data_IF_798051382036
#
_entry.id   IF_798051382036
#
_cell.length_a   1.000
_cell.length_b   1.000
_cell.length_c   1.000
_cell.angle_alpha   90.00
_cell.angle_beta   90.00
_cell.angle_gamma   90.00
#
_symmetry.space_group_name_H-M   'P 1'
#
loop_
_entity.id
_entity.type
_entity.pdbx_description
1 polymer ?
#
# COMPACT_ATOMS: atom_id res chain seq x y z
N UNK A 1 25.23 6.58 -9.11
CA UNK A 1 23.66 7.02 -8.20
C UNK A 1 22.53 6.69 -8.98
N UNK A 2 21.33 5.87 -8.80
CA UNK A 2 20.31 5.74 -9.72
C UNK A 2 19.50 7.52 -9.83
N UNK A 3 19.39 7.58 -11.00
CA UNK A 3 18.48 9.10 -11.07
C UNK A 3 17.05 8.89 -10.38
N UNK A 4 16.85 9.76 -9.86
CA UNK A 4 15.48 10.25 -9.37
C UNK A 4 14.53 9.87 -10.54
N UNK A 5 14.26 9.97 -11.50
CA UNK A 5 13.50 9.97 -12.64
C UNK A 5 13.30 8.38 -13.01
N UNK A 6 14.81 7.23 -12.69
CA UNK A 6 13.95 6.38 -12.46
C UNK A 6 13.74 5.45 -11.24
N UNK A 7 14.26 5.99 -10.20
CA UNK A 7 13.36 5.67 -9.39
C UNK A 7 11.40 5.80 -8.96
N UNK A 8 11.18 6.85 -9.81
CA UNK A 8 9.50 7.06 -10.06
C UNK A 8 9.32 6.64 -10.50
N UNK A 9 9.72 6.46 -12.18
CA UNK A 9 9.10 5.23 -13.08
C UNK A 9 9.41 4.03 -12.27
N UNK A 10 10.51 3.31 -11.80
CA UNK A 10 9.81 1.84 -11.16
C UNK A 10 9.64 1.91 -9.82
N UNK A 11 8.82 2.61 -9.06
CA UNK A 11 8.34 3.11 -7.50
C UNK A 11 7.45 1.58 -7.15
N UNK A 12 6.61 1.60 -8.45
CA UNK A 12 6.02 -0.02 -7.94
C UNK A 12 6.50 -1.09 -7.98
N UNK A 13 7.53 -1.57 -8.95
CA UNK A 13 8.74 -2.86 -8.48
C UNK A 13 9.22 -2.61 -7.57
N UNK A 14 9.88 -1.23 -7.24
CA UNK A 14 10.84 -1.03 -6.82
C UNK A 14 10.24 -1.51 -5.21
N UNK A 15 8.73 -0.87 -4.56
CA UNK A 15 8.14 -1.33 -3.51
C UNK A 15 8.08 -2.46 -3.25
N UNK A 16 7.43 -3.61 -4.18
CA UNK A 16 6.95 -4.68 -4.11
C UNK A 16 7.99 -5.94 -4.24
N UNK A 17 9.27 -4.98 -4.38
CA UNK A 17 10.74 -6.52 -4.30
C UNK A 17 10.68 -7.14 -3.20
N UNK A 18 10.38 -7.00 -2.28
CA UNK A 18 10.89 -7.55 -0.71
C UNK A 18 9.54 -8.92 -0.73
N UNK A 19 8.43 -8.45 -1.02
CA UNK A 19 6.96 -9.19 -1.13
C UNK A 19 7.67 -10.84 -1.50
N UNK A 20 8.50 -10.65 -3.00
CA UNK A 20 9.01 -12.23 -3.35
C UNK A 20 9.61 -13.21 -2.06
N UNK A 21 10.69 -12.27 -1.69
CA UNK A 21 11.10 -13.20 0.04
C UNK A 21 10.25 -13.69 0.72
N UNK A 22 9.54 -13.00 0.80
CA UNK A 22 8.05 -13.17 1.54
C UNK A 22 7.44 -14.03 0.92
N UNK A 23 7.12 -14.71 -0.24
CA UNK A 23 6.75 -15.63 -0.62
C UNK A 23 7.37 -17.33 -0.20
N UNK A 24 8.59 -17.13 -0.24
CA UNK A 24 9.50 -18.43 -0.47
C UNK A 24 9.84 -18.28 1.35
N UNK A 25 9.80 -17.52 1.88
CA UNK A 25 10.30 -17.11 3.54
C UNK A 25 9.24 -18.16 4.05
N UNK A 26 9.71 -19.26 4.74
CA UNK A 26 8.93 -19.87 6.14
C UNK A 26 9.39 -19.94 7.13
N UNK A 27 10.27 -19.46 7.71
CA UNK A 27 11.18 -19.55 8.76
C UNK A 27 10.66 -17.77 9.90
N UNK A 28 9.81 -18.18 10.69
CA UNK A 28 9.40 -17.62 12.08
C UNK A 28 7.85 -17.37 12.18
N UNK A 29 6.95 -18.38 10.79
CA UNK A 29 5.39 -18.35 10.68
C UNK A 29 4.79 -19.03 12.09
N UNK A 30 3.87 -17.99 11.84
CA UNK A 30 3.12 -17.90 13.34
C UNK A 30 1.76 -19.02 12.92
N UNK A 31 1.74 -19.91 14.39
CA UNK A 31 1.29 -20.79 14.43
C UNK A 31 -0.46 -20.25 14.43
N UNK A 32 -0.96 -19.21 15.30
CA UNK A 32 -2.60 -18.63 15.04
C UNK A 32 -2.71 -17.90 13.79
N UNK A 33 -3.42 -18.51 12.52
CA UNK A 33 -3.82 -18.16 11.15
C UNK A 33 -4.80 -17.02 11.56
N UNK A 34 -5.76 -17.37 12.94
CA UNK A 34 -6.91 -16.34 12.42
C UNK A 34 -6.75 -15.30 12.56
N UNK A 35 -5.47 -14.86 13.65
CA UNK A 35 -5.37 -13.74 14.41
C UNK A 35 -4.30 -12.94 13.20
N UNK A 36 -3.54 -13.77 12.91
CA UNK A 36 -2.56 -13.35 11.66
C UNK A 36 -3.26 -12.84 10.45
N UNK A 37 -4.01 -13.28 10.14
CA UNK A 37 -5.14 -12.85 8.89
C UNK A 37 -6.07 -11.65 9.02
N UNK A 38 -6.87 -11.98 9.96
CA UNK A 38 -7.18 -10.86 10.87
C UNK A 38 -6.72 -9.58 10.79
N UNK A 39 -5.29 -9.62 11.24
CA UNK A 39 -4.36 -8.43 11.47
C UNK A 39 -4.19 -7.77 9.92
N UNK A 40 -4.06 -8.76 9.41
CA UNK A 40 -3.84 -8.83 7.70
C UNK A 40 -5.23 -7.52 6.79
N UNK A 41 -6.24 -8.53 7.05
CA UNK A 41 -7.61 -7.88 6.97
C UNK A 41 -7.54 -6.49 7.28
N UNK A 42 -7.58 -6.46 8.24
CA UNK A 42 -7.49 -4.82 8.90
C UNK A 42 -6.64 -4.19 8.96
N UNK A 43 -5.65 -4.43 8.29
CA UNK A 43 -4.32 -3.13 8.01
C UNK A 43 -4.29 -3.22 6.39
N UNK A 44 -4.91 -3.76 5.51
CA UNK A 44 -5.59 -4.34 3.83
C UNK A 44 -6.42 -3.31 3.85
N UNK A 45 -7.95 -3.68 4.80
CA UNK A 45 -8.82 -2.47 4.30
C UNK A 45 -8.48 -0.99 4.95
N UNK A 46 -7.47 -1.06 5.99
CA UNK A 46 -7.36 0.63 6.10
C UNK A 46 -6.42 0.73 5.07
N UNK A 47 -5.44 0.54 4.84
CA UNK A 47 -4.80 0.73 3.63
C UNK A 47 -5.54 0.58 2.27
N UNK A 48 -6.19 0.38 1.52
CA UNK A 48 -7.19 0.57 0.98
C UNK A 48 -8.00 1.48 0.43
N UNK A 49 -8.85 1.67 2.23
CA UNK A 49 -9.65 3.30 2.24
C UNK A 49 -9.06 4.19 2.34
N UNK A 50 -7.62 3.97 2.76
CA UNK A 50 -6.45 5.55 1.87
C UNK A 50 -6.31 5.93 0.91
N UNK A 51 -6.48 4.50 0.01
CA UNK A 51 -5.63 4.32 -1.32
C UNK A 51 -6.68 5.08 -1.96
N UNK A 52 -8.50 4.61 -1.82
CA UNK A 52 -9.50 4.64 -2.47
C UNK A 52 -9.76 6.30 -2.43
N UNK A 53 -9.47 6.88 -0.69
CA UNK A 53 -9.52 8.33 -0.35
C UNK A 53 -8.62 9.15 -1.18
N UNK A 54 -7.67 8.36 -1.25
CA UNK A 54 -6.66 9.59 -1.90
C UNK A 54 -6.89 9.94 -3.41
N UNK A 55 -7.34 8.33 -3.76
CA UNK A 55 -7.24 8.41 -5.61
C UNK A 55 -8.31 8.93 -5.74
N UNK A 56 -9.22 9.25 -5.32
CA UNK A 56 -10.52 10.14 -5.26
C UNK A 56 -10.38 11.45 -5.29
N UNK A 57 -8.66 12.10 -5.21
CA UNK A 57 -8.89 13.59 -5.44
C UNK A 57 -7.60 13.74 -5.76
N UNK A 58 -6.58 12.94 -6.51
CA UNK A 58 -5.52 12.47 -7.30
C UNK A 58 -5.89 12.99 -8.68
N UNK A 59 -6.85 12.64 -8.93
CA UNK A 59 -7.56 12.78 -10.24
C UNK A 59 -6.38 11.75 -11.80
N UNK A 60 -5.43 11.48 -11.26
CA UNK A 60 -3.96 10.86 -12.13
C UNK A 60 -4.68 9.48 -12.67
N UNK A 61 -4.93 9.00 -11.87
CA UNK A 61 -5.29 6.99 -12.28
C UNK A 61 -7.05 7.38 -12.81
N UNK A 62 -7.82 8.13 -12.74
CA UNK A 62 -8.87 8.72 -13.28
C UNK A 62 -9.06 9.50 -14.79
N UNK A 63 -7.32 9.82 -14.81
CA UNK A 63 -7.39 10.58 -16.30
C UNK A 63 -7.99 12.04 -16.58
N UNK A 64 -8.33 12.55 -15.59
CA UNK A 64 -9.00 14.43 -15.23
C UNK A 64 -7.77 15.01 -15.09
N UNK A 65 -7.87 16.26 -15.32
CA UNK A 65 -7.03 17.39 -15.57
C UNK A 65 -6.13 17.53 -14.40
N UNK A 66 -4.80 17.96 -14.46
CA UNK A 66 -3.89 18.02 -13.52
C UNK A 66 -3.87 19.19 -12.68
N UNK A 67 -4.96 19.60 -11.58
CA UNK A 67 -4.58 20.78 -11.18
C UNK A 67 -3.84 20.22 -9.48
N UNK A 68 -3.69 21.10 -8.77
CA UNK A 68 -2.87 21.20 -7.38
C UNK A 68 -4.08 20.30 -6.62
N UNK A 69 -3.68 19.28 -6.20
CA UNK A 69 -4.53 18.45 -5.42
C UNK A 69 -4.20 18.56 -4.27
N UNK A 70 -5.17 19.97 -3.10
CA UNK A 70 -5.12 19.56 -1.59
C UNK A 70 -6.01 18.92 -0.50
N UNK A 71 -7.14 18.80 -1.68
CA UNK A 71 -8.06 17.79 -0.69
C UNK A 71 -8.25 17.04 -0.41
N UNK A 72 -9.03 16.37 0.53
CA UNK A 72 -9.12 15.01 1.22
C UNK A 72 -8.53 14.74 2.02
N UNK A 73 -7.48 13.57 2.01
CA UNK A 73 -6.95 13.06 2.63
C UNK A 73 -4.89 13.84 2.57
N UNK A 74 -5.09 14.71 1.73
CA UNK A 74 -3.81 15.58 1.44
C UNK A 74 -3.93 16.53 2.31
N UNK A 75 -4.98 17.18 2.84
CA UNK A 75 -5.07 17.90 3.74
C UNK A 75 -4.45 17.75 5.09
N UNK A 76 -4.03 16.16 5.37
CA UNK A 76 -3.61 15.86 6.74
C UNK A 76 -2.17 15.43 6.32
N UNK A 77 -2.14 14.78 4.94
CA UNK A 77 -0.68 14.29 4.63
C UNK A 77 -0.43 14.49 3.35
N UNK A 78 1.03 14.82 2.87
CA UNK A 78 1.11 15.15 1.52
C UNK A 78 1.01 13.73 0.43
N UNK A 79 1.63 12.66 1.44
CA UNK A 79 1.84 11.11 0.60
C UNK A 79 0.67 10.37 0.85
N UNK A 80 -0.58 10.47 1.01
CA UNK A 80 -1.36 9.29 1.69
C UNK A 80 -1.71 8.21 0.80
N UNK A 81 -1.55 8.64 -0.45
CA UNK A 81 -1.48 7.08 -1.05
C UNK A 81 -0.11 6.05 -0.52
N UNK A 82 1.11 6.82 -0.72
CA UNK A 82 2.58 5.87 -0.60
C UNK A 82 2.01 5.16 0.90
N UNK A 83 1.61 5.84 1.81
CA UNK A 83 1.26 5.06 3.49
C UNK A 83 0.17 4.27 3.06
N UNK A 84 -0.75 4.58 2.18
CA UNK A 84 -1.52 3.10 2.09
C UNK A 84 -1.34 2.11 0.97
N UNK A 85 -0.15 1.87 0.15
CA UNK A 85 0.20 1.30 -0.28
C UNK A 85 1.59 0.63 0.58
N UNK A 86 2.35 1.37 1.60
CA UNK A 86 3.30 0.33 2.72
C UNK A 86 2.17 -0.56 3.35
N UNK A 87 1.18 -0.35 4.18
CA UNK A 87 0.09 -1.06 4.62
C UNK A 87 -0.13 -1.74 4.03
N UNK A 88 -0.64 -1.86 2.37
CA UNK A 88 -1.01 -3.10 1.37
C UNK A 88 0.55 -4.04 1.54
N UNK A 89 1.41 -3.58 1.53
CA UNK A 89 2.71 -4.28 0.75
C UNK A 89 2.78 -4.98 2.39
N UNK A 90 2.78 -4.51 3.85
CA UNK A 90 2.67 -5.09 5.19
C UNK A 90 1.37 -6.16 5.24
N UNK A 91 0.66 -5.88 4.82
CA UNK A 91 -0.93 -7.27 4.85
C UNK A 91 -0.57 -8.30 4.51
N UNK A 92 0.90 -8.18 3.20
CA UNK A 92 1.02 -9.23 2.92
C UNK A 92 2.24 -10.30 3.81
N UNK A 93 2.74 -9.47 4.49
CA UNK A 93 3.59 -10.50 5.54
C UNK A 93 2.24 -11.33 6.66
N UNK A 94 1.36 -10.59 7.37
CA UNK A 94 0.21 -11.45 7.52
C UNK A 94 -0.43 -12.44 6.99
N UNK A 95 -1.02 -12.09 6.08
CA UNK A 95 -1.66 -13.41 5.34
C UNK A 95 -0.16 -14.67 4.84
N UNK A 96 0.68 -14.31 4.69
CA UNK A 96 2.15 -14.80 4.79
C UNK A 96 2.20 -15.97 6.22
N UNK A 97 1.76 -15.87 6.90
CA UNK A 97 2.05 -15.64 8.33
C UNK A 97 3.19 -15.48 9.37
N UNK A 98 3.83 -14.40 8.39
CA UNK A 98 5.05 -13.81 9.27
C UNK A 98 5.16 -12.18 9.66
N UNK A 99 4.28 -11.96 10.51
CA UNK A 99 3.92 -11.08 10.56
C UNK A 99 5.14 -9.78 11.04
N UNK A 100 6.31 -10.87 12.08
CA UNK A 100 7.49 -10.28 12.38
C UNK A 100 8.02 -9.41 10.94
N UNK A 101 8.26 -9.68 9.48
CA UNK A 101 8.79 -9.28 8.17
C UNK A 101 7.87 -7.48 8.11
N UNK A 102 6.85 -7.26 8.55
CA UNK A 102 6.09 -6.31 8.74
C UNK A 102 7.06 -4.80 8.82
N UNK A 103 7.50 -5.19 9.96
CA UNK A 103 8.42 -3.74 10.21
C UNK A 103 9.87 -3.25 9.13
N UNK A 104 10.43 -4.43 8.59
CA UNK A 104 11.10 -4.73 7.39
C UNK A 104 10.53 -4.19 6.18
N UNK A 105 9.58 -4.32 5.76
CA UNK A 105 8.58 -4.20 4.51
C UNK A 105 8.02 -2.15 4.92
N UNK A 106 8.03 -2.50 5.79
CA UNK A 106 7.34 -0.82 6.30
C UNK A 106 8.72 0.13 6.13
N UNK A 107 9.84 -0.44 6.35
CA UNK A 107 10.96 0.25 6.19
C UNK A 107 11.65 0.64 5.08
N UNK A 108 11.34 -0.65 4.33
CA UNK A 108 12.04 -0.69 3.17
C UNK A 108 11.17 0.26 1.93
N UNK A 109 9.65 -0.14 2.58
CA UNK A 109 8.54 0.98 1.38
C UNK A 109 8.73 2.73 1.74
N UNK A 110 8.93 3.11 2.98
CA UNK A 110 9.78 4.24 3.54
C UNK A 110 10.67 4.62 2.64
N UNK A 111 11.40 4.18 2.44
CA UNK A 111 12.74 4.70 1.86
C UNK A 111 12.81 4.58 0.31
N UNK A 112 11.71 3.99 -0.34
CA UNK A 112 11.98 4.08 -1.62
C UNK A 112 10.83 5.02 -1.76
N UNK A 113 9.89 5.37 -0.95
CA UNK A 113 9.04 6.54 -1.12
C UNK A 113 9.81 7.59 -0.70
N UNK A 114 10.60 7.78 0.22
CA UNK A 114 11.31 9.17 0.32
C UNK A 114 12.09 9.61 -1.21
N UNK A 115 12.62 8.50 -1.68
CA UNK A 115 13.51 8.91 -3.01
C UNK A 115 12.24 9.54 -4.00
N UNK A 116 11.09 8.44 -4.20
CA UNK A 116 10.01 9.24 -4.84
C UNK A 116 9.47 10.47 -4.83
N UNK A 117 9.19 10.75 -3.64
CA UNK A 117 8.35 12.03 -3.09
C UNK A 117 9.55 13.05 -2.93
N UNK A 118 10.67 12.77 -3.09
CA UNK A 118 11.39 13.86 -3.06
C UNK A 118 11.92 14.59 -5.12
N UNK A 119 11.83 13.49 -5.59
CA UNK A 119 11.72 13.74 -7.22
C UNK A 119 10.67 14.68 -7.33
N UNK A 120 9.20 13.99 -6.64
CA UNK A 120 7.85 14.29 -7.18
C UNK A 120 8.01 15.57 -6.53
N UNK A 121 8.06 16.02 -5.46
CA UNK A 121 8.18 17.70 -4.87
C UNK A 121 9.17 18.53 -5.92
N UNK A 122 10.05 17.94 -6.49
CA UNK A 122 10.93 18.90 -7.00
C UNK A 122 10.23 18.90 -8.21
N UNK A 123 9.64 18.65 -9.39
CA UNK A 123 8.58 18.42 -10.26
C UNK A 123 7.14 18.96 -9.75
N UNK A 124 7.08 18.81 -9.07
CA UNK A 124 5.49 19.88 -8.57
C UNK A 124 5.80 21.12 -8.14
N UNK A 125 7.21 21.51 -7.80
CA UNK A 125 7.79 23.01 -7.68
C UNK A 125 7.35 23.58 -8.99
N UNK A 126 8.13 23.13 -9.46
CA UNK A 126 8.77 23.37 -11.05
C UNK A 126 7.07 23.56 -12.01
N UNK A 127 6.47 22.68 -11.65
CA UNK A 127 4.71 22.50 -12.40
C UNK A 127 3.99 23.57 -11.43
N UNK A 128 3.53 23.77 -10.03
CA UNK A 128 2.78 24.89 -9.84
C UNK A 128 3.51 25.86 -8.78
N UNK A 129 4.88 26.07 -8.82
CA UNK A 129 5.32 26.88 -8.00
C UNK A 129 4.67 27.28 -6.83
N UNK A 130 4.99 28.61 -6.15
CA UNK A 130 4.30 29.28 -4.99
C UNK A 130 2.97 28.63 -4.85
N UNK A 131 2.36 28.59 -5.19
CA UNK A 131 0.99 27.21 -4.47
C UNK A 131 1.52 26.33 -3.85
N UNK A 132 2.37 25.56 -4.66
CA UNK A 132 2.62 24.11 -4.03
C UNK A 132 3.59 23.99 -2.93
N UNK A 133 5.07 25.52 -2.75
CA UNK A 133 5.35 25.63 -2.03
C UNK A 133 4.47 26.47 -0.57
N UNK A 134 3.49 26.58 -0.76
CA UNK A 134 2.84 26.85 0.58
C UNK A 134 2.30 25.34 0.83
N UNK A 135 1.69 24.67 0.01
CA UNK A 135 1.43 23.62 0.71
C UNK A 135 2.38 22.89 1.08
N UNK A 136 3.57 23.15 0.56
CA UNK A 136 4.59 21.99 1.14
C UNK A 136 4.90 22.24 3.21
N UNK A 137 4.68 23.66 3.53
CA UNK A 137 4.57 24.45 4.49
C UNK A 137 3.61 24.19 5.15
N UNK A 138 2.88 23.63 5.15
CA UNK A 138 1.22 23.62 5.81
C UNK A 138 0.97 21.68 6.10
N UNK A 139 1.50 21.73 5.07
CA UNK A 139 0.88 20.27 5.12
C UNK A 139 2.27 18.97 5.31
N UNK A 140 2.11 18.46 6.20
CA UNK A 140 3.67 17.32 6.47
C UNK A 140 3.62 16.43 5.53
N UNK A 141 5.10 15.54 5.94
CA UNK A 141 5.48 14.86 4.52
C UNK A 141 4.33 13.45 4.75
N UNK A 142 4.88 12.93 5.97
CA UNK A 142 4.16 11.42 6.54
C UNK A 142 3.87 11.74 7.41
N UNK A 143 3.49 12.10 8.22
CA UNK A 143 3.02 12.22 9.72
C UNK A 143 1.19 13.05 9.49
N UNK A 144 0.17 12.88 9.96
CA UNK A 144 -0.86 13.49 9.98
C UNK A 144 -0.87 15.29 11.03
N UNK A 145 -1.08 16.08 10.60
CA UNK A 145 -1.32 17.14 11.54
C UNK A 145 -2.98 17.36 11.44
N UNK A 146 -3.45 17.31 12.80
CA UNK A 146 -5.02 17.00 13.05
C UNK A 146 -5.24 18.57 13.22
N UNK A 147 -4.77 19.67 13.21
CA UNK A 147 -4.82 20.90 13.28
C UNK A 147 -5.57 21.47 11.99
N UNK A 148 -6.66 22.11 12.25
CA UNK A 148 -7.83 22.97 11.19
C UNK A 148 -8.21 21.90 10.31
N UNK A 149 -9.08 20.78 10.67
CA UNK A 149 -9.37 20.02 9.78
C UNK A 149 -10.65 21.06 9.26
N UNK A 150 -10.75 21.59 7.69
CA UNK A 150 -12.00 21.53 7.28
C UNK A 150 -12.57 20.46 7.02
N UNK A 151 -14.54 20.68 6.80
CA UNK A 151 -14.99 19.34 6.43
C UNK A 151 -14.10 17.90 5.54
N UNK A 152 -13.43 16.94 5.62
CA UNK A 152 -13.11 16.34 5.24
C UNK A 152 -14.48 15.31 4.33
N UNK A 153 -14.72 15.12 3.05
CA UNK A 153 -15.38 13.98 2.39
C UNK A 153 -14.54 12.79 1.94
N UNK A 154 -15.13 11.96 3.18
CA UNK A 154 -14.21 10.66 2.49
C UNK A 154 -14.67 9.64 1.56
N UNK A 155 -16.12 10.42 1.39
CA UNK A 155 -16.53 9.87 0.30
C UNK A 155 -17.42 10.62 -1.11
N UNK A 156 -16.93 10.80 -2.21
CA UNK A 156 -17.24 11.56 -3.37
C UNK A 156 -17.71 11.23 -4.70
N UNK A 157 -18.03 11.42 -5.65
CA UNK A 157 -18.47 11.47 -6.84
C UNK A 157 -17.51 10.52 -7.78
N UNK A 158 -15.39 10.75 -7.51
CA UNK A 158 -14.97 9.52 -8.27
C UNK A 158 -14.52 8.72 -7.11
N UNK A 159 -15.31 8.38 -5.71
CA UNK A 159 -15.12 7.49 -5.23
C UNK A 159 -14.94 5.65 -5.61
N UNK A 160 -16.40 5.92 -6.78
CA UNK A 160 -16.71 4.29 -7.27
C UNK A 160 -15.56 3.97 -8.21
N UNK A 161 -14.71 5.04 -9.02
CA UNK A 161 -14.14 4.93 -9.59
C UNK A 161 -13.12 4.46 -8.95
N UNK A 162 -12.38 5.06 -7.87
CA UNK A 162 -11.40 5.07 -6.83
C UNK A 162 -11.11 3.74 -7.23
N UNK A 163 -12.46 3.14 -6.05
CA UNK A 163 -12.33 1.37 -5.94
C UNK A 163 -12.34 0.41 -6.86
N UNK A 164 -12.46 0.48 -8.34
CA UNK A 164 -12.67 0.03 -9.27
C UNK A 164 -11.39 -0.20 -9.52
N UNK A 165 -10.04 1.26 -9.75
CA UNK A 165 -9.14 1.10 -10.26
C UNK A 165 -8.19 0.22 -8.71
N UNK A 166 -8.27 0.49 -7.48
CA UNK A 166 -7.62 -0.41 -6.17
C UNK A 166 -7.90 -2.05 -6.18
N UNK A 167 -9.22 -2.38 -7.03
CA UNK A 167 -9.43 -3.91 -7.23
C UNK A 167 -8.28 -4.48 -7.12
N UNK A 168 -7.33 -4.34 -8.22
CA UNK A 168 -6.09 -5.26 -8.39
C UNK A 168 -5.61 -5.83 -6.77
N UNK A 169 -5.31 -4.45 -5.95
CA UNK A 169 -4.92 -4.98 -4.47
C UNK A 169 -5.12 -6.38 -3.80
N UNK A 170 -6.48 -6.56 -4.49
CA UNK A 170 -7.22 -8.08 -3.81
C UNK A 170 -5.75 -9.11 -4.04
N UNK A 171 -5.47 -8.73 -5.05
CA UNK A 171 -4.66 -10.07 -5.65
C UNK A 171 -3.42 -10.28 -4.96
N UNK A 172 -2.86 -9.32 -4.14
CA UNK A 172 -1.96 -9.79 -3.10
C UNK A 172 -2.54 -9.76 -1.76
N UNK A 173 -3.43 -9.81 -1.55
CA UNK A 173 -4.33 -10.83 -0.55
C UNK A 173 -4.52 -12.00 -0.60
N UNK A 174 -4.86 -12.26 -1.96
CA UNK A 174 -5.24 -13.61 -2.99
C UNK A 174 -3.60 -14.38 -3.16
N UNK A 175 -2.67 -13.86 -3.24
CA UNK A 175 -1.31 -14.89 -3.83
C UNK A 175 -1.03 -14.84 -2.31
N UNK A 176 -0.67 -13.99 -0.91
CA UNK A 176 -0.36 -14.34 -0.08
C UNK A 176 -1.28 -14.83 1.03
N UNK A 177 -2.38 -15.04 0.91
CA UNK A 177 -3.42 -15.97 1.80
C UNK A 177 -3.36 -17.43 0.87
N UNK A 178 -3.20 -17.95 -0.56
CA UNK A 178 -3.01 -18.99 -0.58
C UNK A 178 -1.72 -19.33 -0.37
N UNK A 179 -0.08 -18.59 -0.12
CA UNK A 179 1.02 -18.61 0.43
C UNK A 179 0.64 -19.36 1.96
N UNK A 180 0.06 -18.69 2.86
CA UNK A 180 -0.15 -18.65 4.29
C UNK A 180 -1.18 -20.23 4.29
N UNK A 181 -2.20 -20.57 3.65
CA UNK A 181 -3.12 -21.94 3.89
C UNK A 181 -2.48 -23.25 3.22
N UNK A 182 -0.95 -23.03 2.29
CA UNK A 182 -0.59 -23.79 1.62
C UNK A 182 0.66 -24.30 2.67
N UNK A 183 0.86 -23.07 3.45
CA UNK A 183 1.74 -23.57 4.60
C UNK A 183 1.23 -24.17 6.40
N UNK A 184 -0.13 -24.05 6.23
CA UNK A 184 -0.64 -24.26 7.29
C UNK A 184 -0.91 -25.67 7.28
N UNK A 185 -0.69 -26.55 8.97
CA UNK A 185 -1.59 -27.71 9.02
C UNK A 185 -2.36 -27.89 8.24
N UNK A 186 -3.76 -27.18 7.78
CA UNK A 186 -4.74 -27.83 7.07
C UNK A 186 -4.55 -27.70 5.48
N UNK A 187 -3.59 -26.91 5.26
CA UNK A 187 -2.76 -27.28 3.86
C UNK A 187 -2.15 -28.96 3.78
N UNK A 188 -1.70 -28.82 4.55
CA UNK A 188 -0.52 -30.00 4.34
C UNK A 188 -2.02 -31.64 4.78
N UNK A 189 -3.10 -31.08 5.80
CA UNK A 189 -3.57 -32.54 5.52
C UNK A 189 -4.67 -32.22 4.06
N UNK A 190 -5.22 -31.33 3.82
CA UNK A 190 -5.26 -31.22 2.34
C UNK A 190 -4.57 -32.11 1.20
N UNK A 191 -3.79 -31.43 1.08
CA UNK A 191 -2.72 -31.90 0.45
C UNK A 191 -2.72 -33.33 0.63
N UNK A 192 -2.01 -33.87 1.47
CA UNK A 192 -1.88 -35.52 1.99
C UNK A 192 -3.34 -36.42 1.38
N UNK A 193 -4.53 -35.91 1.57
CA UNK A 193 -5.64 -36.63 1.58
C UNK A 193 -5.84 -36.36 -0.24
N UNK A 194 -5.49 -35.35 -0.71
CA UNK A 194 -5.70 -35.25 -2.45
C UNK A 194 -4.71 -36.26 -3.22
N UNK A 195 -3.38 -36.64 -2.40
CA UNK A 195 -2.83 -37.58 -2.70
C UNK A 195 -2.92 -38.86 -2.70
N UNK A 196 -3.60 -38.77 -1.56
CA UNK A 196 -3.73 -40.66 -1.46
C UNK A 196 -5.25 -41.09 -2.12
N UNK A 197 -6.16 -39.84 -2.60
CA UNK A 197 -6.94 -40.36 -3.62
C UNK A 197 -6.59 -40.17 -5.22
N UNK A 198 -5.83 -39.45 -5.69
CA UNK A 198 -5.25 -39.55 -7.29
C UNK A 198 -4.51 -40.66 -7.13
N UNK A 199 -3.77 -41.18 -6.52
CA UNK A 199 -2.87 -42.40 -6.46
C UNK A 199 -2.84 -43.67 -5.64
N UNK A 200 -4.57 -43.96 -5.49
CA UNK A 200 -5.35 -45.02 -4.98
C UNK A 200 -6.04 -45.54 -6.38
#
# INVERSE_FOLDING_TARGET
MLSGKWVFRHRGVLAHSPLILVLFWRRGEVSNTVLAWGAGLALLFAGMALRIWAQSYIHHRLKLPLELTTGGPYQLVRNPLYIGNAAVCASATFFARLPWLAPFILLWCFAVYSLVVRYEEGWLLELYGGPYERYLREVPRWFPRLNGLRRIAFWNEFSPKAVRAELHCLLIALIFGLKGLADSPAGHLAWTGLRSRLFS
#
